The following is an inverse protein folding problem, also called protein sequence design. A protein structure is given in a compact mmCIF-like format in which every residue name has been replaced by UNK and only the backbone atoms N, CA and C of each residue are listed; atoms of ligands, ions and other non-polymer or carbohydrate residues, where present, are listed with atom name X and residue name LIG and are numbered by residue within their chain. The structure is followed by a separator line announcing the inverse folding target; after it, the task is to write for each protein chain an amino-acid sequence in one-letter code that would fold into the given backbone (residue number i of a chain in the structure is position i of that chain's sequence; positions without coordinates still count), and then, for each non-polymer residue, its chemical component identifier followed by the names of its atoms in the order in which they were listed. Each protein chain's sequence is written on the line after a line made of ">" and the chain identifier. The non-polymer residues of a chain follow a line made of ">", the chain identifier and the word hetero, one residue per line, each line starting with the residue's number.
data_IF_734009432990
#
_entry.id   IF_734009432990
#
_cell.length_a   1.000
_cell.length_b   1.000
_cell.length_c   1.000
_cell.angle_alpha   90.00
_cell.angle_beta   90.00
_cell.angle_gamma   90.00
#
_symmetry.space_group_name_H-M   'P 1'
#
loop_
_entity.id
_entity.type
_entity.pdbx_description
1 polymer ?
#
# COMPACT_ATOMS: atom_id res chain seq x y z
N UNK A 1 27.15 -8.34 -15.95
CA UNK A 1 25.73 -8.60 -16.53
C UNK A 1 24.69 -8.04 -14.50
N UNK A 2 25.61 -8.38 -13.37
CA UNK A 2 24.58 -8.52 -12.07
C UNK A 2 24.43 -7.22 -11.74
N UNK A 3 25.41 -6.38 -12.14
CA UNK A 3 25.28 -4.82 -11.69
C UNK A 3 23.97 -3.99 -12.33
N UNK A 4 23.67 -4.35 -13.50
CA UNK A 4 22.71 -4.20 -14.08
C UNK A 4 20.78 -4.45 -13.62
N UNK A 5 21.09 -5.70 -13.42
CA UNK A 5 19.61 -6.21 -12.63
C UNK A 5 19.31 -5.83 -11.38
N UNK A 6 20.48 -5.37 -10.68
CA UNK A 6 20.78 -4.67 -9.00
C UNK A 6 20.10 -3.51 -8.78
N UNK A 7 20.49 -2.34 -10.12
CA UNK A 7 19.62 -0.97 -9.93
C UNK A 7 17.92 -1.12 -10.29
N UNK A 8 17.50 -2.03 -11.44
CA UNK A 8 16.63 -2.43 -11.58
C UNK A 8 15.74 -2.95 -10.31
N UNK A 9 16.20 -3.89 -9.96
CA UNK A 9 15.54 -4.16 -8.46
C UNK A 9 15.50 -3.06 -6.96
N UNK A 10 16.14 -2.41 -7.20
CA UNK A 10 16.20 -1.01 -6.16
C UNK A 10 15.11 -0.34 -6.98
N UNK A 11 15.02 0.24 -8.16
CA UNK A 11 13.89 0.93 -8.22
C UNK A 11 12.72 -0.37 -8.43
N UNK A 12 12.57 -0.89 -8.72
CA UNK A 12 11.05 -1.80 -8.03
C UNK A 12 10.98 -1.54 -6.48
N UNK A 13 11.59 -1.91 -5.59
CA UNK A 13 11.37 -1.80 -4.64
C UNK A 13 11.02 -0.57 -3.86
N UNK A 14 11.67 0.30 -4.53
CA UNK A 14 11.30 1.88 -4.30
C UNK A 14 9.66 2.16 -4.78
N UNK A 15 9.37 1.93 -6.20
CA UNK A 15 8.31 1.91 -6.83
C UNK A 15 7.34 1.43 -5.62
N UNK A 16 7.41 -0.41 -5.22
CA UNK A 16 6.38 -0.86 -4.49
C UNK A 16 6.12 -0.34 -2.93
N UNK A 17 7.01 0.21 -2.37
CA UNK A 17 6.98 0.93 -1.43
C UNK A 17 6.15 2.30 -1.71
N UNK A 18 6.48 3.25 -2.25
CA UNK A 18 5.71 4.50 -2.90
C UNK A 18 4.27 3.65 -3.63
N UNK A 19 4.27 2.76 -4.12
CA UNK A 19 2.83 2.52 -4.73
C UNK A 19 1.99 2.07 -3.27
N UNK A 20 2.56 1.42 -2.51
CA UNK A 20 1.96 0.83 -1.09
C UNK A 20 1.73 2.01 -0.30
N UNK A 21 2.27 3.38 -0.11
CA UNK A 21 1.57 4.40 0.43
C UNK A 21 0.48 4.87 -0.73
N UNK A 22 1.06 4.72 -1.86
CA UNK A 22 -0.88 5.63 -2.55
C UNK A 22 -1.91 4.64 -2.02
N UNK A 23 -1.76 3.49 -2.05
CA UNK A 23 -3.13 2.87 -1.74
C UNK A 23 -3.54 2.79 -0.16
N UNK A 24 -2.72 2.89 0.58
CA UNK A 24 -2.73 3.41 2.22
C UNK A 24 -3.71 4.44 2.18
N UNK A 25 -2.89 5.96 1.48
CA UNK A 25 -3.40 6.97 1.18
C UNK A 25 -5.31 6.75 0.43
N UNK A 26 -5.30 6.31 -0.35
CA UNK A 26 -6.53 6.14 -1.01
C UNK A 26 -7.37 5.32 0.08
N UNK A 27 -6.88 4.22 0.53
CA UNK A 27 -8.26 3.50 1.63
C UNK A 27 -8.38 5.03 2.95
N UNK A 28 -7.38 5.51 3.02
CA UNK A 28 -7.92 6.59 4.31
C UNK A 28 -9.02 7.47 3.54
N UNK A 29 -8.96 8.14 2.65
CA UNK A 29 -9.37 8.67 1.62
C UNK A 29 -11.26 8.47 1.68
N UNK A 30 -11.21 7.05 0.66
CA UNK A 30 -12.25 6.09 0.50
C UNK A 30 -13.29 6.37 2.28
N UNK A 31 -12.21 6.16 3.57
CA UNK A 31 -12.71 5.99 4.65
C UNK A 31 -13.55 7.00 4.95
N UNK A 32 -12.86 8.57 5.09
CA UNK A 32 -13.66 9.57 5.21
C UNK A 32 -14.84 9.80 4.55
N UNK A 33 -14.60 9.60 3.33
CA UNK A 33 -15.95 10.02 2.18
C UNK A 33 -17.48 9.03 2.93
N UNK A 34 -16.61 7.46 3.30
CA UNK A 34 -17.69 6.92 3.67
C UNK A 34 -18.39 7.35 5.21
N UNK A 35 -17.24 7.63 6.25
CA UNK A 35 -18.19 8.27 7.11
C UNK A 35 -18.71 9.41 6.72
N UNK A 36 -18.32 10.58 6.08
CA UNK A 36 -19.51 11.84 5.63
C UNK A 36 -20.48 11.32 4.79
N UNK A 37 -20.92 10.33 4.11
CA UNK A 37 -22.21 9.82 3.73
C UNK A 37 -22.85 8.99 5.14
N UNK A 38 -22.39 8.16 5.73
CA UNK A 38 -22.14 7.95 6.75
C UNK A 38 -24.00 8.25 8.04
N UNK A 39 -24.15 9.82 7.68
CA UNK A 39 -25.52 10.67 8.29
C UNK A 39 -26.87 10.08 7.23
N UNK A 40 -26.25 9.57 6.18
CA UNK A 40 -27.47 9.08 5.27
C UNK A 40 -27.44 7.63 5.06
N UNK A 41 -26.80 6.97 5.38
CA UNK A 41 -26.91 5.33 5.39
C UNK A 41 -27.13 4.38 6.47
N UNK A 42 -27.32 3.32 6.29
CA UNK A 42 -27.46 2.28 7.63
C UNK A 42 -26.25 2.11 8.37
N UNK A 43 -25.90 2.12 9.35
CA UNK A 43 -24.82 1.65 9.42
C UNK A 43 -24.13 0.18 9.04
N UNK A 44 -25.08 -0.92 8.41
CA UNK A 44 -24.82 -1.86 8.64
C UNK A 44 -24.10 -2.05 6.67
N UNK A 45 -24.60 -0.62 5.99
CA UNK A 45 -24.42 -0.40 4.76
C UNK A 45 -22.88 -0.17 4.64
N UNK A 46 -22.63 1.47 5.64
CA UNK A 46 -21.07 2.27 5.90
C UNK A 46 -20.57 0.87 6.38
N UNK A 47 -20.32 -0.21 7.25
CA UNK A 47 -19.46 -1.05 7.66
C UNK A 47 -19.21 -2.19 6.67
N UNK A 48 -20.52 -2.40 5.92
CA UNK A 48 -19.90 -3.00 4.55
C UNK A 48 -19.00 -2.52 3.30
N UNK A 49 -19.29 -1.18 3.61
CA UNK A 49 -18.11 0.06 2.05
C UNK A 49 -17.06 -0.41 2.48
N UNK A 50 -16.88 0.28 4.15
CA UNK A 50 -15.81 0.00 4.98
C UNK A 50 -14.92 -1.40 4.83
N UNK A 51 -15.43 -2.32 4.75
CA UNK A 51 -15.18 -3.62 4.70
C UNK A 51 -14.71 -4.35 3.64
N UNK A 52 -15.46 -3.80 2.29
CA UNK A 52 -15.51 -4.19 1.24
C UNK A 52 -13.95 -2.96 0.22
N UNK A 53 -13.65 -1.98 0.65
CA UNK A 53 -12.98 -0.92 -0.07
C UNK A 53 -11.91 -0.84 0.99
N UNK A 54 -11.76 -0.37 2.01
CA UNK A 54 -10.88 0.19 2.90
C UNK A 54 -9.73 -0.63 3.47
N UNK A 55 -10.88 -1.82 4.20
CA UNK A 55 -9.48 -2.68 4.57
C UNK A 55 -9.02 -3.29 3.42
N UNK A 56 -9.34 -3.86 2.38
CA UNK A 56 -8.66 -4.37 1.35
C UNK A 56 -7.19 -3.52 0.45
N UNK A 57 -7.90 -2.29 0.79
CA UNK A 57 -6.96 -1.50 0.08
C UNK A 57 -6.20 -1.21 1.31
N UNK A 58 -5.77 -0.75 2.70
CA UNK A 58 -5.03 -0.86 3.57
C UNK A 58 -4.19 -1.56 3.84
N UNK A 59 -4.42 -3.14 3.83
CA UNK A 59 -3.93 -4.52 3.84
C UNK A 59 -3.01 -4.51 2.40
N UNK A 60 -3.72 -4.65 1.30
CA UNK A 60 -2.52 -4.50 0.27
C UNK A 60 -1.46 -3.56 0.03
N UNK A 61 -2.14 -2.11 0.21
CA UNK A 61 -0.98 -0.89 0.21
C UNK A 61 0.69 -1.73 1.40
N UNK A 62 -0.37 -2.24 3.01
CA UNK A 62 0.76 -2.76 3.60
C UNK A 62 1.65 -3.72 2.76
N UNK A 63 1.18 -4.58 2.42
CA UNK A 63 1.96 -5.49 1.86
C UNK A 63 2.52 -5.39 0.87
N UNK A 64 2.45 -4.18 0.19
CA UNK A 64 3.30 -4.01 -1.26
C UNK A 64 4.16 -2.54 -0.45
N UNK A 65 4.26 -2.44 0.59
CA UNK A 65 5.02 -1.91 1.35
C UNK A 65 5.98 -2.84 1.73
N UNK A 66 5.74 -3.76 2.60
CA UNK A 66 6.85 -4.98 3.21
C UNK A 66 7.04 -5.71 2.08
N UNK A 67 6.83 -5.88 0.90
CA UNK A 67 7.31 -6.68 0.00
C UNK A 67 8.49 -5.01 -0.47
N UNK A 68 8.26 -3.89 -1.19
CA UNK A 68 9.47 -3.66 -1.46
C UNK A 68 10.57 -3.23 -0.08
N UNK A 69 10.35 -3.02 1.13
CA UNK A 69 11.25 -3.29 1.84
C UNK A 69 12.12 -4.12 2.31
N UNK A 70 11.66 -5.68 2.22
CA UNK A 70 12.70 -6.86 1.86
C UNK A 70 13.19 -6.48 0.67
N UNK A 71 12.71 -6.16 -0.44
CA UNK A 71 13.44 -6.24 -1.85
C UNK A 71 14.68 -5.27 -1.75
N UNK A 72 13.95 -3.96 -0.98
CA UNK A 72 15.66 -3.19 -0.67
C UNK A 72 16.39 -4.28 -0.05
N UNK A 73 16.10 -4.73 1.10
CA UNK A 73 16.95 -5.30 2.02
C UNK A 73 18.15 -6.16 1.35
N UNK A 74 17.21 -7.26 0.60
CA UNK A 74 17.95 -8.34 -0.18
C UNK A 74 19.11 -7.38 -1.39
N UNK A 75 18.60 -6.53 -1.99
CA UNK A 75 19.29 -6.19 -2.81
C UNK A 75 20.38 -4.83 -2.09
N UNK A 76 20.35 -4.51 -1.17
CA UNK A 76 21.39 -3.83 -0.82
C UNK A 76 22.80 -3.96 -0.58
N UNK A 77 23.72 -3.40 -0.92
CA UNK A 77 25.64 -3.78 -0.95
C UNK A 77 25.84 -3.91 0.27
N UNK A 78 26.85 -5.18 -0.07
CA UNK A 78 27.21 -5.38 1.74
C UNK A 78 27.83 -4.59 2.16
N UNK A 79 28.04 -4.03 3.21
CA UNK A 79 28.53 -2.76 4.34
C UNK A 79 29.61 -2.83 4.52
N UNK A 80 30.76 -2.09 3.61
CA UNK A 80 32.16 -2.28 3.29
C UNK A 80 32.28 -1.59 5.01
#
# INVERSE_FOLDING_TARGET
>A
MQQKNRGYYQKISQLSIFGGWIFCIAAVIIFLMTLDNGNSLPPKLIFLMVAASTFPSLIGGFLLIMAGLILNAVVAPPIE
#
